data_IF_708245843801
#
_entry.id   IF_708245843801
#
_cell.length_a   1.000
_cell.length_b   1.000
_cell.length_c   1.000
_cell.angle_alpha   90.00
_cell.angle_beta   90.00
_cell.angle_gamma   90.00
#
_symmetry.space_group_name_H-M   'P 1'
#
loop_
_entity.id
_entity.type
_entity.pdbx_description
1 polymer ?
#
# COMPACT_ATOMS: atom_id res chain seq x y z
N UNK A 1 -5.23 10.00 3.71
CA UNK A 1 -4.22 9.93 4.57
C UNK A 1 -3.66 11.34 5.16
N UNK A 2 -3.24 11.32 6.33
CA UNK A 2 -2.57 12.71 6.89
C UNK A 2 -1.08 12.22 7.59
N UNK A 3 -0.08 12.85 6.99
CA UNK A 3 1.13 12.86 7.74
C UNK A 3 1.52 14.11 8.04
N UNK A 4 2.31 14.10 9.14
CA UNK A 4 3.04 14.95 9.63
C UNK A 4 4.54 14.79 10.00
N UNK A 5 5.29 15.86 10.62
CA UNK A 5 6.54 15.79 10.93
C UNK A 5 8.03 15.42 9.49
N UNK A 6 7.82 15.99 8.61
CA UNK A 6 8.18 15.90 7.19
C UNK A 6 9.05 17.40 7.38
N UNK A 7 9.93 17.85 6.67
CA UNK A 7 10.86 18.65 6.93
C UNK A 7 10.62 19.58 6.12
N UNK A 8 10.97 21.08 5.86
CA UNK A 8 10.04 21.84 5.09
C UNK A 8 11.21 21.92 3.66
N UNK A 9 10.93 21.86 2.29
CA UNK A 9 11.70 22.43 1.41
C UNK A 9 12.22 20.32 0.62
N UNK A 10 11.76 19.44 1.45
CA UNK A 10 12.19 18.09 0.86
C UNK A 10 11.65 17.93 -0.32
N UNK A 11 11.96 17.78 -1.52
CA UNK A 11 11.40 16.81 -2.74
C UNK A 11 11.35 16.14 -2.48
N UNK A 12 10.01 15.74 -3.37
CA UNK A 12 9.15 15.31 -3.84
C UNK A 12 8.85 14.46 -5.14
N UNK A 13 10.03 12.52 -4.78
CA UNK A 13 10.38 12.57 -6.58
C UNK A 13 8.65 11.51 -6.80
N UNK A 14 8.02 12.29 -7.30
CA UNK A 14 6.66 11.90 -8.01
C UNK A 14 6.50 10.61 -8.78
N UNK A 15 7.47 10.31 -9.64
CA UNK A 15 7.95 9.08 -10.61
C UNK A 15 7.75 8.28 -9.58
N UNK A 16 8.91 8.53 -8.91
CA UNK A 16 8.99 6.75 -7.66
C UNK A 16 7.85 6.49 -6.86
N UNK A 17 6.94 7.68 -6.31
CA UNK A 17 6.11 7.35 -5.53
C UNK A 17 5.19 6.95 -6.37
N UNK A 18 4.60 7.62 -7.92
CA UNK A 18 3.94 6.68 -8.47
C UNK A 18 4.14 5.58 -8.90
N UNK A 19 5.48 4.84 -9.07
CA UNK A 19 5.77 3.43 -9.48
C UNK A 19 5.47 2.69 -8.05
N UNK A 20 5.68 3.08 -6.50
CA UNK A 20 5.28 2.78 -5.26
C UNK A 20 3.79 2.76 -5.41
N UNK A 21 3.06 3.39 -5.97
CA UNK A 21 1.42 3.27 -5.88
C UNK A 21 1.13 2.04 -6.62
N UNK A 22 1.86 1.96 -7.66
CA UNK A 22 1.48 1.44 -9.13
C UNK A 22 1.81 -0.03 -8.84
N UNK A 23 3.34 -0.58 -8.04
CA UNK A 23 3.31 -1.46 -7.55
C UNK A 23 2.34 -2.37 -6.54
N UNK A 24 1.30 -1.91 -5.71
CA UNK A 24 0.45 -2.57 -5.28
C UNK A 24 -0.99 -1.78 -5.82
N UNK A 25 -1.01 -1.05 -7.28
CA UNK A 25 -2.40 -1.23 -7.69
C UNK A 25 -3.10 -2.66 -7.84
N UNK A 26 -4.19 -2.65 -8.10
CA UNK A 26 -4.79 -4.11 -8.82
C UNK A 26 -4.86 -4.23 -9.84
N UNK A 27 -4.75 -5.92 -10.91
CA UNK A 27 -4.37 -5.95 -12.18
C UNK A 27 -2.88 -5.89 -12.47
N UNK A 28 -2.18 -6.49 -11.57
CA UNK A 28 -0.95 -6.37 -12.17
C UNK A 28 -0.60 -7.69 -12.13
N UNK A 29 -0.80 -8.83 -11.75
CA UNK A 29 -0.82 -10.36 -12.12
C UNK A 29 -2.02 -11.19 -11.85
N UNK A 30 -2.51 -12.48 -12.68
CA UNK A 30 -3.36 -13.38 -11.98
C UNK A 30 -3.95 -13.82 -10.87
N UNK A 31 -2.68 -13.52 -9.81
CA UNK A 31 -3.26 -13.35 -8.74
C UNK A 31 -4.47 -11.82 -8.01
N UNK A 32 -4.33 -10.86 -8.77
CA UNK A 32 -4.78 -10.12 -8.56
C UNK A 32 -6.20 -9.72 -9.09
N UNK A 33 -7.44 -8.95 -8.33
CA UNK A 33 -8.85 -9.00 -8.95
C UNK A 33 -8.38 -8.14 -10.20
N UNK A 34 -9.11 -8.32 -11.28
CA UNK A 34 -9.24 -7.94 -12.43
C UNK A 34 -9.33 -6.07 -12.26
N UNK A 35 -9.75 -5.55 -11.84
CA UNK A 35 -9.87 -4.19 -11.48
C UNK A 35 -8.76 -3.35 -11.85
N UNK A 36 -8.62 -2.60 -12.31
CA UNK A 36 -8.05 -1.18 -12.70
C UNK A 36 -8.30 0.21 -12.24
N UNK A 37 -7.21 0.90 -11.31
CA UNK A 37 -7.75 1.76 -10.26
C UNK A 37 -5.80 2.76 -10.54
N UNK A 38 -5.84 3.33 -11.05
CA UNK A 38 -4.80 4.42 -11.41
C UNK A 38 -4.01 5.06 -9.46
N UNK A 39 -4.78 4.65 -8.45
CA UNK A 39 -4.18 5.15 -7.24
C UNK A 39 -3.31 5.97 -7.57
N UNK A 40 -3.65 7.14 -8.48
CA UNK A 40 -2.96 8.54 -7.87
C UNK A 40 -3.37 9.44 -7.14
N UNK A 41 -2.22 9.83 -6.27
CA UNK A 41 -2.64 10.42 -5.06
C UNK A 41 -3.00 11.99 -5.79
N UNK A 42 -3.80 12.74 -4.46
CA UNK A 42 -4.18 13.67 -4.78
C UNK A 42 -3.88 14.60 -3.30
N UNK A 43 -3.09 15.62 -3.95
CA UNK A 43 -2.19 16.19 -2.24
C UNK A 43 -3.17 17.61 -1.94
N UNK A 44 -4.18 17.65 -0.76
CA UNK A 44 -4.76 18.88 -0.58
C UNK A 44 -3.80 19.75 0.24
N UNK A 45 -2.71 19.53 1.28
CA UNK A 45 -1.87 20.33 2.13
C UNK A 45 -1.13 19.55 2.15
N UNK A 46 0.36 20.31 2.24
CA UNK A 46 1.40 19.77 2.77
C UNK A 46 2.08 19.79 1.71
N UNK A 47 2.43 19.86 0.79
CA UNK A 47 2.73 20.14 -0.30
C UNK A 47 2.78 21.36 -1.20
N UNK A 48 3.30 22.17 -1.63
CA UNK A 48 3.60 23.08 -2.57
C UNK A 48 4.97 22.64 -3.76
N UNK A 49 4.52 23.00 -5.22
CA UNK A 49 5.51 22.89 -6.29
C UNK A 49 6.18 21.99 -6.45
N UNK A 50 5.41 20.55 -5.52
CA UNK A 50 6.60 19.18 -5.94
C UNK A 50 7.72 19.14 -4.68
N UNK A 51 7.39 20.38 -3.16
CA UNK A 51 7.97 20.15 -2.03
C UNK A 51 7.12 20.02 -0.70
N UNK A 52 7.70 19.74 0.07
CA UNK A 52 7.29 19.86 1.55
C UNK A 52 6.78 21.39 2.10
N UNK A 53 5.93 21.38 2.98
CA UNK A 53 6.12 23.17 3.31
C UNK A 53 6.19 22.83 4.73
N UNK A 54 6.96 21.65 5.24
CA UNK A 54 6.87 21.73 6.84
C UNK A 54 5.56 21.27 7.62
N UNK A 55 4.77 21.93 7.18
CA UNK A 55 2.96 21.53 7.35
C UNK A 55 2.59 19.85 7.05
N UNK A 56 1.28 19.72 8.03
CA UNK A 56 1.02 18.10 7.51
C UNK A 56 0.45 17.65 6.47
N UNK A 57 1.10 17.18 5.51
CA UNK A 57 0.47 16.45 4.38
C UNK A 57 -0.76 16.05 4.46
N UNK A 58 -1.66 16.29 3.58
CA UNK A 58 -3.28 15.71 3.98
C UNK A 58 -3.19 15.04 1.84
N UNK A 59 -3.35 13.68 2.03
CA UNK A 59 -3.99 13.25 0.27
C UNK A 59 -4.85 12.42 0.31
N UNK A 60 -5.45 12.64 -0.94
CA UNK A 60 -6.74 11.53 -0.71
C UNK A 60 -6.24 10.74 -2.24
N UNK A 61 -6.69 9.38 -2.33
CA UNK A 61 -6.53 8.22 -3.59
C UNK A 61 -8.36 8.15 -3.64
N UNK A 62 -8.78 8.66 -4.72
CA UNK A 62 -10.17 8.88 -5.07
C UNK A 62 -10.21 7.41 -5.49
N UNK A 63 -11.13 6.46 -5.53
CA UNK A 63 -11.67 5.49 -5.97
C UNK A 63 -13.29 5.84 -6.78
N UNK A 64 -12.01 5.49 -8.47
CA UNK A 64 -13.12 5.77 -9.66
C UNK A 64 -13.57 4.61 -10.60
N UNK A 65 -13.86 3.59 -9.48
CA UNK A 65 -14.24 1.97 -10.18
C UNK A 65 -15.40 1.30 -8.84
N UNK A 66 -15.81 2.54 -8.32
CA UNK A 66 -16.87 2.26 -7.25
C UNK A 66 -18.13 1.51 -7.73
N UNK A 67 -18.25 0.76 -7.05
CA UNK A 67 -19.89 -0.20 -7.60
C UNK A 67 -20.75 -0.31 -6.45
N UNK A 68 -21.49 0.62 -5.93
CA UNK A 68 -22.17 0.68 -4.73
C UNK A 68 -23.08 -0.14 -4.86
N UNK A 69 -24.17 -0.07 -5.76
CA UNK A 69 -25.29 -1.03 -6.54
C UNK A 69 -24.92 -2.33 -6.30
N UNK A 70 -23.57 -2.85 -6.30
CA UNK A 70 -23.11 -4.32 -6.09
C UNK A 70 -23.64 -5.02 -4.82
N UNK A 71 -23.82 -4.46 -3.71
CA UNK A 71 -23.55 -4.27 -2.72
C UNK A 71 -25.48 -4.47 -1.56
N UNK A 72 -26.80 -3.95 -2.89
CA UNK A 72 -27.59 -4.69 -2.33
C UNK A 72 -27.68 -4.11 -0.95
N UNK A 73 -29.34 -4.64 -0.65
CA UNK A 73 -29.80 -4.59 0.55
C UNK A 73 -28.82 -5.34 1.67
N UNK A 74 -27.77 -5.92 1.31
CA UNK A 74 -26.94 -7.06 2.13
C UNK A 74 -26.66 -6.67 3.59
N UNK A 75 -26.67 -5.42 3.97
CA UNK A 75 -26.58 -5.16 5.48
C UNK A 75 -26.50 -6.25 6.66
N UNK A 76 -27.60 -7.06 6.28
CA UNK A 76 -27.58 -8.29 7.31
C UNK A 76 -27.12 -9.11 6.65
N UNK A 77 -25.87 -9.25 5.57
CA UNK A 77 -25.70 -11.14 5.27
C UNK A 77 -24.03 -10.50 5.35
N UNK A 78 -23.47 -11.54 6.46
CA UNK A 78 -22.06 -10.97 6.55
C UNK A 78 -21.04 -12.27 5.48
N UNK A 79 -20.30 -11.58 4.84
CA UNK A 79 -19.26 -12.17 4.07
C UNK A 79 -18.40 -13.19 4.96
N UNK A 80 -18.49 -14.47 4.55
CA UNK A 80 -17.44 -15.33 5.33
C UNK A 80 -15.59 -14.95 4.87
N UNK A 81 -14.93 -14.83 5.71
CA UNK A 81 -13.58 -14.46 5.79
C UNK A 81 -13.74 -12.80 5.66
N UNK A 82 -14.27 -12.09 5.84
CA UNK A 82 -14.79 -10.43 5.93
C UNK A 82 -14.71 -10.43 7.19
N UNK A 83 -14.52 -8.38 7.69
CA UNK A 83 -14.59 -8.20 9.20
C UNK A 83 -16.29 -7.72 9.33
N UNK A 84 -17.37 -7.90 8.20
CA UNK A 84 -18.49 -7.67 8.31
C UNK A 84 -19.05 -7.36 9.54
N UNK A 85 -19.23 -9.21 9.87
CA UNK A 85 -19.71 -9.12 11.60
C UNK A 85 -19.47 -8.82 12.86
N UNK A 86 -17.65 -8.69 12.84
CA UNK A 86 -17.12 -8.10 14.02
C UNK A 86 -16.76 -6.81 13.75
N UNK A 87 -17.16 -5.76 12.79
CA UNK A 87 -17.56 -4.59 12.33
C UNK A 87 -18.73 -3.93 12.84
N UNK A 88 -19.44 -4.96 12.51
CA UNK A 88 -21.04 -4.49 12.86
C UNK A 88 -20.93 -4.48 14.51
N UNK A 89 -20.65 -5.65 15.06
CA UNK A 89 -20.78 -5.76 16.07
C UNK A 89 -19.74 -4.52 17.01
N UNK A 90 -18.67 -4.23 16.84
CA UNK A 90 -17.99 -3.48 17.21
C UNK A 90 -18.34 -1.54 16.87
N UNK A 91 -19.25 -1.55 15.98
CA UNK A 91 -19.84 -0.24 15.52
C UNK A 91 -21.30 0.24 15.82
N UNK A 92 -21.60 -0.96 16.45
CA UNK A 92 -23.32 -0.80 17.11
C UNK A 92 -24.15 -0.96 15.60
N UNK A 93 -23.79 -1.35 14.40
CA UNK A 93 -24.41 -1.40 13.33
C UNK A 93 -24.58 0.08 12.50
N UNK A 94 -23.42 0.92 12.97
CA UNK A 94 -23.49 2.21 12.58
C UNK A 94 -21.70 2.39 11.87
N UNK A 95 -21.54 1.16 11.10
CA UNK A 95 -20.40 1.26 9.96
C UNK A 95 -20.75 1.24 8.73
N UNK A 96 -19.61 2.14 7.60
CA UNK A 96 -20.63 1.89 6.26
C UNK A 96 -19.91 0.24 5.72
N UNK A 97 -20.67 -0.38 5.76
CA UNK A 97 -20.79 -1.93 4.85
C UNK A 97 -20.58 -1.88 3.77
N UNK A 98 -21.21 -0.42 3.04
CA UNK A 98 -20.40 -0.53 1.39
C UNK A 98 -19.10 -1.13 0.71
N UNK A 99 -18.84 -1.88 0.38
CA UNK A 99 -17.43 -2.42 -0.50
C UNK A 99 -16.61 -2.84 0.74
N UNK A 100 -16.86 -2.90 1.93
CA UNK A 100 -16.35 -3.25 3.20
C UNK A 100 -15.27 -2.63 3.93
N UNK A 101 -15.76 -1.22 4.07
CA UNK A 101 -15.75 0.30 4.64
C UNK A 101 -14.29 0.44 4.87
N UNK A 102 -14.17 0.39 6.51
CA UNK A 102 -12.87 0.50 6.96
C UNK A 102 -12.07 -0.68 6.94
N UNK A 103 -12.89 -1.99 6.77
CA UNK A 103 -12.17 -3.19 6.70
C UNK A 103 -11.40 -3.50 5.27
N UNK A 104 -11.90 -2.54 4.47
CA UNK A 104 -11.39 -3.36 2.74
C UNK A 104 -9.98 -3.03 2.73
N UNK A 105 -8.98 -3.82 2.01
CA UNK A 105 -7.87 -3.89 1.45
C UNK A 105 -7.33 -2.86 0.55
N UNK A 106 -8.50 -1.97 0.27
CA UNK A 106 -8.40 -0.85 -0.63
C UNK A 106 -7.53 0.09 0.17
N UNK A 107 -7.72 0.00 1.53
CA UNK A 107 -6.97 1.48 2.73
C UNK A 107 -5.86 1.06 2.24
N UNK A 108 -5.21 0.04 2.23
CA UNK A 108 -3.89 -0.08 2.04
C UNK A 108 -2.51 0.73 0.86
N UNK A 109 -3.70 1.25 0.25
CA UNK A 109 -2.96 1.95 -0.81
C UNK A 109 -2.89 3.66 -0.26
N UNK A 110 -3.58 3.85 0.84
CA UNK A 110 -3.25 4.97 1.71
C UNK A 110 -1.92 4.85 2.82
N UNK A 111 -1.61 3.45 3.15
CA UNK A 111 -0.20 2.82 3.73
C UNK A 111 0.51 3.01 2.57
N UNK A 112 0.61 2.15 1.55
CA UNK A 112 1.71 2.46 0.47
C UNK A 112 1.99 4.11 0.38
N UNK A 113 1.15 5.05 -0.09
CA UNK A 113 1.51 6.59 -0.43
C UNK A 113 2.31 6.81 0.86
N UNK A 114 1.66 6.49 1.87
CA UNK A 114 2.99 6.94 2.94
C UNK A 114 4.12 6.41 3.44
N UNK A 115 3.93 5.21 3.26
CA UNK A 115 5.44 4.37 3.27
C UNK A 115 6.10 4.82 1.71
N UNK A 116 6.04 5.45 0.53
CA UNK A 116 6.61 5.86 -0.55
C UNK A 116 7.22 7.40 0.28
N UNK A 117 6.11 8.33 0.70
CA UNK A 117 7.01 9.38 1.02
C UNK A 117 8.11 9.53 2.50
N UNK A 118 7.81 8.07 3.28
CA UNK A 118 9.05 8.27 4.42
C UNK A 118 10.20 7.55 3.83
N UNK A 119 9.94 6.50 2.59
CA UNK A 119 11.12 6.08 2.25
C UNK A 119 12.00 7.34 1.28
N UNK A 120 11.83 8.20 0.96
CA UNK A 120 12.02 9.03 0.35
C UNK A 120 12.75 9.96 0.91
N UNK A 121 12.11 10.49 2.49
CA UNK A 121 12.97 10.63 2.99
C UNK A 121 13.79 9.81 3.99
N UNK A 122 13.52 9.23 4.26
CA UNK A 122 14.73 8.19 5.14
C UNK A 122 16.09 7.74 3.91
N UNK A 123 15.80 7.35 2.72
CA UNK A 123 16.70 7.86 1.99
C UNK A 123 17.50 8.70 1.68
N UNK A 124 17.32 9.66 1.78
CA UNK A 124 18.15 11.47 2.12
C UNK A 124 18.92 10.68 3.62
N UNK A 125 18.06 10.49 4.49
CA UNK A 125 18.84 10.21 5.46
C UNK A 125 20.23 9.01 5.25
N UNK A 126 20.33 8.07 4.38
CA UNK A 126 21.12 6.89 4.53
C UNK A 126 20.28 5.66 4.41
N UNK A 127 19.45 5.83 5.47
CA UNK A 127 18.78 4.54 5.52
C UNK A 127 17.90 4.00 4.09
N UNK A 128 17.73 2.62 4.33
CA UNK A 128 17.24 1.99 3.10
C UNK A 128 16.37 0.92 4.08
N UNK A 129 15.03 0.66 3.52
CA UNK A 129 14.10 -0.29 4.19
C UNK A 129 13.74 -1.32 3.10
N UNK A 130 14.03 -2.44 3.01
CA UNK A 130 13.89 -3.56 2.32
C UNK A 130 12.86 -4.86 2.83
N UNK A 131 11.79 -5.53 2.73
CA UNK A 131 11.16 -6.10 2.63
C UNK A 131 10.77 -8.02 1.92
N UNK A 132 11.21 -8.95 2.73
CA UNK A 132 11.09 -10.71 1.62
C UNK A 132 9.77 -10.77 2.03
N UNK A 133 9.48 -12.11 1.30
CA UNK A 133 8.52 -13.21 1.44
C UNK A 133 9.58 -14.17 2.00
N UNK A 134 9.68 -14.51 3.48
CA UNK A 134 10.34 -15.64 3.85
C UNK A 134 9.78 -16.92 4.00
N UNK A 135 8.29 -16.65 3.84
CA UNK A 135 7.82 -18.77 3.48
C UNK A 135 6.33 -18.32 2.68
N UNK A 136 6.03 -18.76 2.19
CA UNK A 136 4.61 -19.12 1.90
C UNK A 136 4.17 -20.33 1.09
N UNK A 137 3.11 -21.01 2.44
CA UNK A 137 2.83 -22.69 2.54
C UNK A 137 4.22 -22.98 3.64
N UNK A 138 4.78 -23.99 1.98
CA UNK A 138 5.63 -24.99 2.36
C UNK A 138 7.22 -25.03 2.02
N UNK A 139 6.90 -23.41 1.19
CA UNK A 139 8.27 -22.97 0.39
C UNK A 139 8.56 -21.67 1.14
N UNK A 140 9.91 -22.09 1.63
CA UNK A 140 10.50 -21.25 2.73
C UNK A 140 12.05 -20.45 1.72
N UNK A 141 12.27 -19.50 1.73
CA UNK A 141 13.53 -18.42 1.35
C UNK A 141 14.13 -18.34 2.55
N UNK A 142 15.71 -17.80 2.20
CA UNK A 142 16.87 -17.47 2.92
C UNK A 142 16.34 -16.81 3.84
N UNK A 143 17.17 -16.19 4.86
CA UNK A 143 16.99 -15.07 5.80
C UNK A 143 17.69 -13.75 5.39
N UNK A 144 17.22 -12.53 5.85
CA UNK A 144 18.23 -11.88 5.49
C UNK A 144 19.61 -11.98 6.12
N UNK A 145 20.70 -11.43 5.22
CA UNK A 145 21.57 -11.41 5.98
C UNK A 145 22.13 -10.04 5.84
N UNK A 146 23.27 -9.96 6.74
CA UNK A 146 23.72 -8.11 7.48
C UNK A 146 25.04 -8.02 6.74
N UNK A 147 25.64 -8.57 5.66
CA UNK A 147 26.61 -8.80 4.83
C UNK A 147 25.91 -8.20 3.50
N UNK A 148 24.87 -8.68 3.25
CA UNK A 148 24.69 -8.24 1.60
C UNK A 148 23.70 -7.11 1.44
N UNK A 149 23.02 -6.66 2.66
CA UNK A 149 21.78 -5.72 2.89
C UNK A 149 21.49 -4.72 1.47
N UNK A 150 23.35 -4.68 0.71
CA UNK A 150 23.12 -3.20 -0.30
C UNK A 150 22.39 -3.94 -1.67
N UNK A 151 22.53 -5.08 -1.84
CA UNK A 151 22.28 -5.92 -2.98
C UNK A 151 21.12 -6.60 -3.05
N UNK A 152 20.96 -6.96 -1.92
CA UNK A 152 19.70 -7.81 -1.37
C UNK A 152 18.34 -6.78 -1.76
N UNK A 153 18.66 -5.43 -1.17
CA UNK A 153 17.74 -3.62 -1.03
C UNK A 153 17.30 -3.82 -2.33
N UNK A 154 18.23 -3.69 -3.63
CA UNK A 154 18.36 -3.23 -4.84
C UNK A 154 17.97 -4.45 -5.79
N UNK A 155 17.90 -5.49 -5.57
CA UNK A 155 17.04 -6.75 -6.11
C UNK A 155 15.85 -6.87 -5.77
N UNK A 156 15.34 -6.90 -4.26
CA UNK A 156 14.21 -6.84 -4.29
C UNK A 156 12.82 -6.06 -4.69
N UNK A 157 13.68 -4.62 -4.71
CA UNK A 157 12.96 -3.55 -5.18
C UNK A 157 12.18 -3.29 -6.52
N UNK A 158 13.02 -4.58 -7.32
CA UNK A 158 12.62 -4.45 -8.94
C UNK A 158 11.38 -5.99 -8.91
N UNK A 159 11.08 -6.52 -7.93
CA UNK A 159 10.30 -7.84 -8.15
C UNK A 159 8.90 -7.62 -7.71
N UNK A 160 8.05 -8.35 -8.34
CA UNK A 160 6.83 -8.31 -7.94
C UNK A 160 6.55 -9.56 -6.24
N UNK A 161 6.84 -10.47 -6.60
CA UNK A 161 7.35 -11.07 -4.91
C UNK A 161 8.51 -11.53 -4.46
N UNK A 162 8.85 -10.41 -3.98
CA UNK A 162 10.31 -10.51 -3.12
C UNK A 162 10.54 -11.30 -2.76
N UNK A 163 11.44 -12.31 -3.42
CA UNK A 163 12.36 -13.49 -2.09
C UNK A 163 13.84 -13.25 -2.53
N UNK A 164 14.56 -13.21 -1.95
CA UNK A 164 16.23 -13.64 -1.60
C UNK A 164 16.81 -14.82 -2.40
N UNK A 165 16.48 -16.04 -2.86
CA UNK A 165 16.77 -16.92 -3.85
C UNK A 165 16.02 -16.69 -5.00
N UNK A 166 16.57 -17.18 -5.84
CA UNK A 166 16.35 -16.39 -7.57
C UNK A 166 15.66 -17.34 -7.56
N UNK A 167 14.88 -17.67 -8.77
CA UNK A 167 13.56 -18.19 -9.22
C UNK A 167 12.78 -18.76 -7.82
N UNK A 168 12.65 -18.82 -6.55
CA UNK A 168 12.03 -19.04 -5.79
C UNK A 168 10.28 -18.82 -5.84
N UNK A 169 9.92 -16.94 -6.22
CA UNK A 169 8.76 -17.02 -6.42
C UNK A 169 8.22 -17.15 -7.56
N UNK A 170 8.93 -18.24 -8.64
CA UNK A 170 7.95 -19.40 -9.29
C UNK A 170 7.13 -20.15 -8.18
N UNK A 171 7.62 -20.60 -7.29
CA UNK A 171 7.15 -21.57 -6.57
C UNK A 171 6.44 -21.58 -5.63
N UNK A 172 6.24 -20.16 -5.63
CA UNK A 172 5.29 -19.37 -4.45
C UNK A 172 4.53 -19.01 -5.24
#
# INVERSE_FOLDING_TARGET
VTLDGFPAGMTIDMEQLLAEMARRAPGQSLMTTARKEPDAPEFLSGVLNGRTTGQPICAIIRNTNQRSMDYGDGVDLVRPGHADYTGHVRYFGFEDWRGGGSFSGRLTAGIVLAGALCSQYLVHQGVKIACHIQQLGDVRDASFLAADAAADYAFLKGMHLPVLTAGLNQQM
#
